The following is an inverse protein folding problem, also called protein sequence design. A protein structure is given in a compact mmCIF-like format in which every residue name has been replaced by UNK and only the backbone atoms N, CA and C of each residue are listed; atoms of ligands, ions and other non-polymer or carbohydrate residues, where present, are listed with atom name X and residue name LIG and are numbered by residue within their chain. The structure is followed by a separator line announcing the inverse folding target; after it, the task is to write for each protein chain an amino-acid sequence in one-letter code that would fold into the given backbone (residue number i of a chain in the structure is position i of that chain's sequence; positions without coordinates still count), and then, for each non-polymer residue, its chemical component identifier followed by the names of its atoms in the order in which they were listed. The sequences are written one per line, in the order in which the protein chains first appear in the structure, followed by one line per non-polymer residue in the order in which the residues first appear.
data_IF_017217842511
#
_entry.id   IF_017217842511
#
_cell.length_a   1.000
_cell.length_b   1.000
_cell.length_c   1.000
_cell.angle_alpha   90.00
_cell.angle_beta   90.00
_cell.angle_gamma   90.00
#
_symmetry.space_group_name_H-M   'P 1'
#
loop_
_entity.id
_entity.type
_entity.pdbx_description
1 polymer ?
#
# COMPACT_ATOMS: atom_id res chain seq x y z
N UNK A 1 23.31 -14.54 12.76
CA UNK A 1 24.21 -13.74 12.44
C UNK A 1 23.94 -13.75 10.78
N UNK A 2 24.93 -14.59 9.94
CA UNK A 2 24.35 -14.46 8.46
C UNK A 2 23.14 -15.24 8.27
N UNK A 3 22.96 -16.23 8.82
CA UNK A 3 21.44 -17.40 9.01
C UNK A 3 19.85 -16.35 9.27
N UNK A 4 20.35 -15.54 10.04
CA UNK A 4 19.35 -14.85 10.65
C UNK A 4 18.61 -13.66 9.69
N UNK A 5 19.91 -13.13 9.20
CA UNK A 5 19.74 -11.78 8.39
C UNK A 5 18.75 -12.60 6.94
N UNK A 6 18.99 -14.00 6.61
CA UNK A 6 18.56 -14.32 5.38
C UNK A 6 16.74 -14.75 5.83
N UNK A 7 16.54 -15.01 7.36
CA UNK A 7 15.71 -15.35 7.79
C UNK A 7 14.51 -13.86 7.33
N UNK A 8 15.22 -12.79 8.21
CA UNK A 8 14.26 -11.50 7.67
C UNK A 8 13.86 -10.46 6.26
N UNK A 9 14.80 -11.50 5.36
CA UNK A 9 14.71 -10.97 4.15
C UNK A 9 13.57 -12.19 3.31
N UNK A 10 13.18 -12.74 4.12
CA UNK A 10 11.87 -13.53 3.85
C UNK A 10 10.72 -13.53 4.27
N UNK A 11 10.63 -12.42 5.35
CA UNK A 11 9.58 -11.85 6.20
C UNK A 11 9.11 -10.39 5.33
N UNK A 12 7.59 -10.82 5.43
CA UNK A 12 6.76 -9.36 4.74
C UNK A 12 6.88 -8.57 6.04
N UNK A 13 7.75 -7.13 5.67
CA UNK A 13 7.73 -6.05 6.86
C UNK A 13 6.88 -4.97 6.79
N UNK A 14 5.91 -5.40 7.60
CA UNK A 14 3.94 -4.84 7.27
C UNK A 14 4.86 -3.42 7.79
N UNK A 15 5.82 -3.10 8.71
CA UNK A 15 6.06 -1.73 8.91
C UNK A 15 6.90 -0.87 7.88
N UNK A 16 7.48 -1.38 7.78
CA UNK A 16 8.23 -1.08 6.32
C UNK A 16 7.58 -0.52 4.87
N UNK A 17 6.92 -1.43 5.00
CA UNK A 17 5.67 -1.35 3.89
C UNK A 17 4.78 0.10 4.27
N UNK A 18 3.97 0.00 4.94
CA UNK A 18 3.49 0.78 5.97
C UNK A 18 3.91 2.37 5.72
N UNK A 19 4.98 2.44 6.23
CA UNK A 19 5.95 3.72 5.53
C UNK A 19 6.20 4.24 4.44
N UNK A 20 6.45 3.35 3.53
CA UNK A 20 6.66 3.26 2.27
C UNK A 20 5.11 4.15 1.76
N UNK A 21 3.97 3.38 2.03
CA UNK A 21 2.73 3.56 1.64
C UNK A 21 2.37 5.13 1.69
N UNK A 22 2.36 5.12 3.26
CA UNK A 22 2.15 6.41 3.96
C UNK A 22 3.01 8.14 3.30
N UNK A 23 3.97 7.64 3.20
CA UNK A 23 5.25 8.81 2.77
C UNK A 23 4.57 9.17 0.72
N UNK A 24 4.13 8.06 0.32
CA UNK A 24 3.51 8.56 -1.21
C UNK A 24 2.43 9.03 -1.04
N UNK A 25 1.80 8.73 -0.48
CA UNK A 25 0.28 9.34 0.14
C UNK A 25 0.19 11.04 0.51
N UNK A 26 1.05 10.81 1.55
CA UNK A 26 0.99 12.28 2.27
C UNK A 26 1.66 13.12 1.13
N UNK A 27 2.93 12.97 0.42
CA UNK A 27 3.43 13.92 -0.58
C UNK A 27 2.51 14.11 -2.54
N UNK A 28 1.75 13.11 -2.31
CA UNK A 28 0.80 13.26 -3.61
C UNK A 28 -0.35 13.84 -3.33
N UNK A 29 -1.21 13.84 -1.83
CA UNK A 29 -2.29 13.70 -1.42
C UNK A 29 -2.30 15.17 -0.69
N UNK A 30 -1.57 15.13 0.83
CA UNK A 30 -1.69 16.16 1.65
C UNK A 30 -2.03 17.45 1.51
N UNK A 31 -1.48 18.27 0.71
CA UNK A 31 -2.00 19.73 0.46
C UNK A 31 -3.06 19.85 -0.87
N UNK A 32 -3.95 18.39 -0.95
CA UNK A 32 -4.96 18.16 -2.01
C UNK A 32 -6.37 18.33 -1.68
N UNK A 33 -6.99 19.66 -2.24
CA UNK A 33 -8.63 19.38 -2.35
C UNK A 33 -8.72 18.02 -3.29
N UNK A 34 -9.74 17.11 -3.04
CA UNK A 34 -10.41 16.13 -3.95
C UNK A 34 -10.65 16.85 -4.94
N UNK A 35 -10.39 16.24 -6.31
CA UNK A 35 -10.74 16.99 -7.03
C UNK A 35 -11.28 15.36 -8.39
N UNK A 36 -12.52 14.95 -8.67
CA UNK A 36 -12.49 14.07 -9.22
C UNK A 36 -12.10 14.07 -10.71
N UNK A 37 -11.55 14.84 -11.24
CA UNK A 37 -10.33 14.70 -13.02
C UNK A 37 -9.33 14.40 -12.40
N UNK A 38 -8.71 15.18 -11.26
CA UNK A 38 -7.29 14.47 -11.20
C UNK A 38 -7.36 13.24 -10.38
N UNK A 39 -8.05 12.57 -9.55
CA UNK A 39 -8.20 11.33 -9.24
C UNK A 39 -7.43 10.20 -9.70
N UNK A 40 -7.52 10.47 -11.13
CA UNK A 40 -7.02 8.55 -11.83
C UNK A 40 -5.62 9.31 -11.73
N UNK A 41 -4.84 10.28 -11.73
CA UNK A 41 -3.15 10.63 -12.05
C UNK A 41 -3.02 10.55 -10.58
N UNK A 42 -3.64 11.11 -9.63
CA UNK A 42 -2.84 10.41 -8.33
C UNK A 42 -2.72 8.76 -8.07
N UNK A 43 -3.70 8.15 -8.14
CA UNK A 43 -3.98 6.55 -8.44
C UNK A 43 -2.48 6.08 -8.91
N UNK A 44 -2.50 6.60 -10.57
CA UNK A 44 -1.49 6.48 -10.81
C UNK A 44 -0.12 6.25 -9.94
N UNK A 45 0.00 7.84 -9.92
CA UNK A 45 1.26 8.31 -9.39
C UNK A 45 2.15 7.60 -8.13
N UNK A 46 0.74 7.86 -6.85
CA UNK A 46 1.02 6.62 -6.12
C UNK A 46 1.15 5.40 -6.40
N UNK A 47 0.57 4.76 -7.05
CA UNK A 47 1.02 3.38 -7.35
C UNK A 47 1.93 3.09 -7.82
N UNK A 48 2.48 3.57 -9.01
CA UNK A 48 4.05 3.44 -9.32
C UNK A 48 4.80 3.64 -8.81
N UNK A 49 5.08 4.52 -7.85
CA UNK A 49 5.95 4.94 -6.50
C UNK A 49 6.18 4.34 -5.67
N UNK A 50 5.06 3.76 -5.16
CA UNK A 50 4.66 2.35 -4.23
C UNK A 50 5.31 1.80 -4.85
N UNK A 51 4.91 0.92 -5.72
CA UNK A 51 5.45 -0.41 -6.50
C UNK A 51 7.09 -0.33 -6.83
N UNK A 52 7.68 0.78 -7.32
CA UNK A 52 8.95 0.80 -7.47
C UNK A 52 9.76 0.79 -6.02
N UNK A 53 8.74 1.59 -5.42
CA UNK A 53 10.24 1.20 -3.72
C UNK A 53 10.18 0.03 -3.07
N UNK A 54 8.72 -0.48 -3.61
CA UNK A 54 8.31 -2.07 -3.14
C UNK A 54 10.00 -3.24 -4.13
N UNK A 55 9.67 -2.90 -5.07
CA UNK A 55 10.47 -3.88 -5.51
C UNK A 55 12.16 -2.96 -5.50
N UNK A 56 12.50 -2.06 -5.19
CA UNK A 56 14.17 -1.88 -4.50
C UNK A 56 14.28 -2.40 -3.48
N UNK A 57 13.17 -2.63 -2.70
CA UNK A 57 13.77 -3.78 -1.38
C UNK A 57 14.30 -4.93 -2.08
N UNK A 58 14.25 -5.39 -2.97
CA UNK A 58 14.71 -6.44 -3.53
C UNK A 58 14.77 -7.55 -3.08
N UNK A 59 13.40 -7.61 -2.05
CA UNK A 59 12.71 -9.09 -1.24
C UNK A 59 12.38 -10.19 -2.51
N UNK A 60 11.81 -11.06 -1.94
CA UNK A 60 11.21 -12.22 -2.94
C UNK A 60 9.83 -12.12 -2.96
N UNK A 61 9.26 -10.87 -3.38
CA UNK A 61 8.11 -11.15 -2.98
C UNK A 61 7.31 -10.69 -4.73
N UNK A 62 6.30 -10.86 -4.81
CA UNK A 62 5.30 -10.21 -5.66
C UNK A 62 4.04 -9.57 -5.22
N UNK A 63 4.14 -8.04 -5.50
CA UNK A 63 3.44 -7.22 -4.75
C UNK A 63 2.13 -7.09 -5.49
N UNK A 64 0.93 -7.14 -4.69
CA UNK A 64 0.10 -6.67 -5.40
C UNK A 64 -0.60 -5.38 -5.05
N UNK A 65 -1.20 -4.28 -5.36
CA UNK A 65 -1.40 -3.29 -4.91
C UNK A 65 -3.26 -3.12 -5.05
N UNK A 66 -4.05 -2.24 -4.43
CA UNK A 66 -5.65 -1.90 -4.69
C UNK A 66 -5.56 -1.10 -3.75
N UNK A 67 -5.88 0.47 -4.49
CA UNK A 67 -6.20 1.81 -4.11
C UNK A 67 -7.68 2.35 -3.94
N UNK A 68 -8.16 3.10 -3.46
CA UNK A 68 -8.79 3.56 -3.02
C UNK A 68 -9.16 5.04 -2.71
N UNK A 69 -9.53 5.78 -3.26
CA UNK A 69 -9.75 7.56 -2.86
C UNK A 69 -11.33 7.84 -3.07
N UNK A 70 -11.97 8.33 -2.33
CA UNK A 70 -13.20 8.62 -2.27
C UNK A 70 -13.16 10.26 -1.67
N UNK A 71 -14.33 10.85 -2.01
CA UNK A 71 -14.67 12.40 -1.63
C UNK A 71 -14.96 12.30 -0.13
N UNK A 72 -14.85 13.41 0.64
CA UNK A 72 -15.82 13.01 2.41
C UNK A 72 -16.88 14.27 1.63
N UNK A 73 -18.04 13.11 1.46
CA UNK A 73 -19.16 14.30 1.86
C UNK A 73 -20.40 13.13 2.16
N UNK A 74 -19.84 12.76 3.28
CA UNK A 74 -20.95 11.86 4.94
C UNK A 74 -21.51 10.56 3.62
N UNK A 75 -20.63 9.87 2.95
CA UNK A 75 -20.91 8.85 2.41
C UNK A 75 -20.32 7.92 2.87
N UNK A 76 -20.69 6.48 3.69
CA UNK A 76 -19.69 5.50 4.36
C UNK A 76 -18.98 4.91 3.14
N UNK A 77 -17.88 4.06 3.69
CA UNK A 77 -17.24 3.19 3.08
C UNK A 77 -16.88 2.25 3.74
N UNK A 78 -17.33 0.90 2.92
CA UNK A 78 -17.18 -0.49 3.24
C UNK A 78 -16.17 -1.19 2.25
N UNK A 79 -15.22 -1.82 2.96
CA UNK A 79 -14.09 -2.33 2.06
C UNK A 79 -13.62 -3.50 2.85
N UNK A 80 -13.67 -4.67 2.45
CA UNK A 80 -12.94 -6.25 2.99
C UNK A 80 -12.30 -6.96 1.45
N UNK A 81 -11.51 -8.12 2.16
CA UNK A 81 -10.63 -8.34 1.17
C UNK A 81 -10.90 -9.67 1.85
N UNK A 82 -10.72 -10.90 0.91
CA UNK A 82 -10.29 -12.10 1.21
C UNK A 82 -9.44 -13.13 0.37
N UNK A 83 -8.80 -13.61 0.80
CA UNK A 83 -7.54 -14.19 0.50
C UNK A 83 -7.47 -15.77 0.91
N UNK A 84 -6.44 -16.64 -0.47
CA UNK A 84 -6.30 -17.91 -0.18
C UNK A 84 -4.95 -18.15 -0.74
N UNK A 85 -4.06 -17.98 1.19
CA UNK A 85 -2.26 -18.34 0.93
C UNK A 85 -1.74 -18.90 1.70
N UNK A 86 -0.61 -18.57 1.68
CA UNK A 86 0.53 -19.33 3.16
C UNK A 86 0.43 -18.14 4.18
N UNK A 87 -0.13 -18.09 5.13
CA UNK A 87 0.02 -17.32 6.39
C UNK A 87 1.70 -17.38 7.01
N UNK A 88 2.23 -18.15 6.65
CA UNK A 88 3.48 -18.23 7.32
C UNK A 88 4.52 -17.19 6.34
N UNK A 89 4.05 -17.23 5.26
CA UNK A 89 5.07 -16.24 4.24
C UNK A 89 4.72 -15.56 3.66
N UNK A 90 3.41 -15.20 3.17
CA UNK A 90 2.45 -14.00 2.70
C UNK A 90 2.21 -13.34 3.55
N UNK A 91 2.15 -11.90 3.41
CA UNK A 91 1.46 -10.77 4.40
C UNK A 91 0.80 -9.82 3.52
N UNK A 92 0.40 -8.67 4.27
CA UNK A 92 -0.86 -7.83 3.71
C UNK A 92 -0.40 -6.55 4.82
N UNK A 93 -0.56 -5.27 4.16
CA UNK A 93 -0.66 -3.86 4.97
C UNK A 93 -2.08 -2.92 4.50
N UNK A 94 -2.85 -2.84 5.07
CA UNK A 94 -3.63 -2.27 4.83
C UNK A 94 -3.63 -0.32 5.48
N UNK A 95 -3.36 0.48 4.66
CA UNK A 95 -2.91 2.06 4.94
C UNK A 95 -4.21 2.64 4.62
N UNK A 96 -4.67 3.34 5.86
CA UNK A 96 -5.83 4.26 6.15
C UNK A 96 -5.62 6.08 6.07
N UNK A 97 -5.45 6.49 4.99
CA UNK A 97 -5.12 8.34 5.08
C UNK A 97 -6.36 8.62 4.95
N UNK A 98 -6.10 10.05 5.40
CA UNK A 98 -7.51 10.78 5.05
C UNK A 98 -6.64 12.50 5.40
N UNK A 99 -7.32 13.21 4.55
CA UNK A 99 -7.31 14.95 4.79
C UNK A 99 -9.33 15.35 4.96
N UNK A 100 -9.13 17.01 4.97
CA UNK A 100 -10.64 17.16 5.18
C UNK A 100 -11.68 16.92 4.02
N UNK A 101 -11.00 16.29 2.78
CA UNK A 101 -11.44 16.83 1.67
C UNK A 101 -11.81 15.24 1.09
N UNK A 102 -11.40 14.38 1.32
CA UNK A 102 -11.19 12.88 0.97
C UNK A 102 -10.68 11.30 1.76
N UNK A 103 -10.86 10.16 1.78
CA UNK A 103 -10.41 9.11 2.07
C UNK A 103 -9.65 8.95 1.00
N UNK A 104 -8.62 7.85 1.50
CA UNK A 104 -7.40 7.34 0.69
C UNK A 104 -7.38 5.95 1.53
N UNK A 105 -7.79 4.92 0.96
CA UNK A 105 -7.50 3.36 1.33
C UNK A 105 -6.30 2.65 0.71
N UNK A 106 -5.25 2.13 0.67
CA UNK A 106 -4.24 1.19 0.03
C UNK A 106 -3.82 0.09 0.94
N UNK A 107 -4.46 -1.14 -0.18
CA UNK A 107 -4.47 -2.39 0.27
C UNK A 107 -3.38 -2.86 -0.36
N UNK A 108 -2.13 -3.32 0.50
CA UNK A 108 -0.62 -3.99 -0.48
C UNK A 108 -0.74 -5.57 0.26
N UNK A 109 -0.44 -6.51 -0.92
CA UNK A 109 -0.46 -7.72 -0.89
C UNK A 109 1.25 -8.53 -1.17
N UNK A 110 1.90 -9.12 -0.18
CA UNK A 110 3.09 -9.33 -0.78
C UNK A 110 2.99 -10.69 -0.97
N UNK A 111 3.90 -11.65 -2.10
CA UNK A 111 3.13 -12.97 -1.96
C UNK A 111 4.48 -13.79 -1.56
N UNK A 112 4.87 -14.67 -1.49
CA UNK A 112 6.27 -15.08 -1.58
C UNK A 112 6.54 -15.45 -2.91
N UNK A 113 7.80 -15.62 -3.21
CA UNK A 113 8.23 -16.50 -4.18
C UNK A 113 8.91 -17.91 -3.73
N UNK A 114 8.53 -18.54 -4.24
CA UNK A 114 8.88 -20.19 -3.52
C UNK A 114 10.31 -20.52 -4.92
#
# INVERSE_FOLDING_TARGET
MAQEDDEEDLVFNVEEVQKIVRDNIELCLGGNIYSHSRAPQWITVITERTLARLTKLNKPFKYIMRMTVTQKNGCGLHTAAAYFWDTSTDGTCTVRWENKYMYCIVNIWGLALQ
#
